data_IF_198670083630
#
_entry.id   IF_198670083630
#
_cell.length_a   1.000
_cell.length_b   1.000
_cell.length_c   1.000
_cell.angle_alpha   90.00
_cell.angle_beta   90.00
_cell.angle_gamma   90.00
#
_symmetry.space_group_name_H-M   'P 1'
#
loop_
_entity.id
_entity.type
_entity.pdbx_description
1 polymer ?
#
# COMPACT_ATOMS: atom_id res chain seq x y z
N UNK A 1 19.09 -0.31 -9.78
CA UNK A 1 19.62 -0.10 -8.36
C UNK A 1 20.28 -1.83 -8.12
N UNK A 2 21.98 -1.23 -7.37
CA UNK A 2 22.14 -2.19 -6.48
C UNK A 2 21.73 -2.54 -4.76
N UNK A 3 21.33 -3.86 -4.67
CA UNK A 3 20.99 -3.69 -3.32
C UNK A 3 22.11 -4.13 -2.54
N UNK A 4 22.48 -3.61 -1.46
CA UNK A 4 24.01 -3.69 -0.59
C UNK A 4 23.40 -4.84 0.10
N UNK A 5 22.21 -4.83 1.11
CA UNK A 5 21.84 -6.12 1.91
C UNK A 5 20.05 -6.02 1.97
N UNK A 6 20.03 -7.57 2.51
CA UNK A 6 18.63 -7.63 2.35
C UNK A 6 18.61 -8.18 4.06
N UNK A 7 17.54 -7.39 4.86
CA UNK A 7 17.64 -7.82 6.18
C UNK A 7 15.86 -8.12 6.23
N UNK A 8 15.68 -9.44 7.04
CA UNK A 8 14.09 -9.85 7.25
C UNK A 8 13.62 -9.08 8.49
N UNK A 9 12.18 -8.67 8.51
CA UNK A 9 11.36 -7.67 9.04
C UNK A 9 10.33 -8.74 9.79
N UNK A 10 10.34 -8.66 11.30
CA UNK A 10 9.32 -9.28 11.59
C UNK A 10 7.75 -8.22 11.41
N UNK A 11 6.51 -8.52 11.36
CA UNK A 11 5.07 -8.07 10.98
C UNK A 11 5.22 -7.24 11.69
N UNK A 12 5.44 -7.01 13.12
CA UNK A 12 5.27 -5.82 13.61
C UNK A 12 6.39 -4.74 13.39
N UNK A 13 7.57 -4.92 13.00
CA UNK A 13 8.55 -4.00 12.65
C UNK A 13 8.00 -3.33 11.17
N UNK A 14 7.01 -4.54 10.00
CA UNK A 14 6.81 -4.38 8.45
C UNK A 14 6.12 -3.10 8.63
N UNK A 15 4.82 -3.45 9.91
CA UNK A 15 3.46 -2.80 9.98
C UNK A 15 4.10 -1.34 10.38
N UNK A 16 4.97 -0.97 11.52
CA UNK A 16 5.49 0.17 11.67
C UNK A 16 6.10 0.83 10.71
N UNK A 17 7.04 0.54 9.76
CA UNK A 17 7.69 0.65 8.92
C UNK A 17 6.18 1.64 7.32
N UNK A 18 5.36 0.60 7.33
CA UNK A 18 3.91 0.88 6.02
C UNK A 18 3.73 1.92 6.71
N UNK A 19 3.05 2.03 8.18
CA UNK A 19 2.24 3.10 8.25
C UNK A 19 2.89 4.28 8.40
N UNK A 20 4.35 4.72 8.72
CA UNK A 20 5.35 5.77 8.67
C UNK A 20 5.20 6.43 7.13
N UNK A 21 5.45 5.32 6.23
CA UNK A 21 5.10 5.82 4.82
C UNK A 21 3.87 5.94 4.09
N UNK A 22 3.27 5.39 4.48
CA UNK A 22 1.48 6.11 4.12
C UNK A 22 1.32 7.48 4.64
N UNK A 23 1.33 7.71 6.20
CA UNK A 23 1.57 8.76 6.57
C UNK A 23 2.10 9.79 6.26
N UNK A 24 3.46 9.32 5.59
CA UNK A 24 4.30 10.66 4.54
C UNK A 24 4.17 10.98 3.82
N UNK A 25 3.05 9.96 2.96
CA UNK A 25 2.67 10.14 1.57
C UNK A 25 1.45 10.45 1.05
N UNK A 26 0.35 10.43 2.30
CA UNK A 26 -0.97 11.16 2.40
C UNK A 26 -0.53 12.81 2.88
N UNK A 27 0.46 12.87 3.88
CA UNK A 27 1.30 14.73 4.08
C UNK A 27 1.84 15.45 2.76
N UNK A 28 1.97 14.38 1.68
CA UNK A 28 3.12 14.91 0.48
C UNK A 28 2.41 15.76 -0.38
N UNK A 29 2.33 17.21 -0.73
CA UNK A 29 2.08 18.40 -1.24
C UNK A 29 2.02 18.20 -2.49
N UNK A 30 3.21 17.71 -2.89
CA UNK A 30 3.66 17.34 -4.55
C UNK A 30 2.73 16.38 -5.11
N UNK A 31 1.40 16.89 -6.36
CA UNK A 31 0.97 16.40 -6.79
C UNK A 31 1.45 15.31 -7.38
N UNK A 32 2.80 15.09 -8.01
CA UNK A 32 3.27 13.97 -9.28
C UNK A 32 4.05 13.20 -8.20
N UNK A 33 3.91 13.42 -6.77
CA UNK A 33 4.52 11.85 -6.10
C UNK A 33 3.83 11.47 -5.31
N UNK A 34 2.51 12.12 -5.24
CA UNK A 34 1.25 11.70 -4.32
C UNK A 34 0.83 10.61 -4.65
N UNK A 35 0.54 9.51 -3.56
CA UNK A 35 0.08 8.20 -3.98
C UNK A 35 -1.23 8.25 -4.46
N UNK A 36 -1.08 7.12 -5.68
CA UNK A 36 -2.99 6.86 -6.24
C UNK A 36 -3.32 6.50 -5.10
N UNK A 37 -4.75 6.33 -5.60
CA UNK A 37 -5.90 6.31 -4.33
C UNK A 37 -5.54 4.33 -4.95
N UNK A 38 -5.29 3.42 -5.34
CA UNK A 38 -5.12 2.26 -5.44
C UNK A 38 -3.69 1.73 -4.33
N UNK A 39 -2.91 2.36 -4.77
CA UNK A 39 -1.97 1.99 -4.13
C UNK A 39 -2.21 2.10 -2.28
N UNK A 40 -2.75 3.46 -1.88
CA UNK A 40 -3.17 3.32 -0.58
C UNK A 40 -4.25 2.21 0.09
N UNK A 41 -4.85 1.92 -0.96
CA UNK A 41 -5.90 0.82 -1.15
C UNK A 41 -4.93 -0.43 -0.88
N UNK A 42 -4.42 -0.86 -1.36
CA UNK A 42 -3.29 -2.11 -1.02
C UNK A 42 -2.21 -1.50 0.09
N UNK A 43 -1.70 -0.60 0.03
CA UNK A 43 -1.24 -0.52 1.59
C UNK A 43 -1.93 -0.88 2.81
N UNK A 44 -3.23 -0.34 2.66
CA UNK A 44 -4.02 -0.37 3.75
C UNK A 44 -4.30 -1.89 4.13
N UNK A 45 -4.84 -2.53 3.00
CA UNK A 45 -4.64 -4.17 3.18
C UNK A 45 -3.78 -4.83 3.42
N UNK A 46 -2.40 -4.62 3.17
CA UNK A 46 -1.16 -4.90 3.82
C UNK A 46 -1.31 -4.70 4.86
N UNK A 47 -1.31 -3.22 5.63
CA UNK A 47 -0.98 -3.15 7.14
C UNK A 47 -2.74 -3.44 8.25
N UNK A 48 -3.52 -4.32 8.15
CA UNK A 48 -4.29 -4.70 8.31
C UNK A 48 -3.59 -5.98 8.47
N UNK A 49 -3.25 -6.74 7.35
CA UNK A 49 -2.78 -8.38 7.29
C UNK A 49 -1.73 -8.13 8.88
N UNK A 50 -0.76 -7.06 8.71
CA UNK A 50 0.14 -7.72 9.53
C UNK A 50 -0.25 -6.59 10.96
N UNK A 51 -1.35 -6.26 11.26
CA UNK A 51 -1.96 -6.29 12.65
C UNK A 51 -2.77 -7.19 12.85
N UNK A 52 -2.72 -7.83 11.89
CA UNK A 52 -4.14 -9.23 12.64
C UNK A 52 -5.11 -8.78 12.65
N UNK A 53 -5.75 -7.61 11.73
CA UNK A 53 -7.07 -7.74 11.35
C UNK A 53 -7.77 -8.45 10.50
N UNK A 54 -9.06 -8.21 10.28
CA UNK A 54 -9.73 -8.92 9.07
C UNK A 54 -9.62 -8.11 8.08
N UNK A 55 -9.38 -8.62 6.83
CA UNK A 55 -8.88 -7.84 5.55
C UNK A 55 -10.54 -7.96 5.33
N UNK A 56 -11.37 -6.75 4.84
CA UNK A 56 -12.60 -6.86 3.77
C UNK A 56 -11.67 -6.26 2.50
N UNK A 57 -11.99 -7.46 1.87
CA UNK A 57 -11.06 -7.49 0.34
C UNK A 57 -12.76 -6.61 -0.04
N UNK A 58 -12.56 -5.66 -0.21
CA UNK A 58 -13.67 -5.01 -1.03
C UNK A 58 -13.09 -5.84 -2.48
N UNK A 59 -13.62 -6.44 -3.53
CA UNK A 59 -13.61 -6.98 -4.81
C UNK A 59 -13.34 -5.10 -5.29
N UNK A 60 -12.13 -5.11 -5.66
CA UNK A 60 -12.42 -4.13 -6.65
C UNK A 60 -13.20 -4.42 -7.99
N UNK A 61 -14.29 -3.72 -8.11
CA UNK A 61 -15.28 -3.72 -8.82
C UNK A 61 -14.22 -3.17 -10.45
N UNK A 62 -13.91 -3.88 -10.96
CA UNK A 62 -12.99 -4.15 -12.52
C UNK A 62 -13.70 -3.24 -13.44
N UNK A 63 -14.12 -1.56 -13.45
CA UNK A 63 -14.72 -0.78 -14.46
C UNK A 63 -13.12 -0.31 -15.43
N UNK A 64 -12.66 -1.76 -16.08
CA UNK A 64 -11.48 -1.78 -16.69
C UNK A 64 -12.10 -3.10 -17.41
N UNK A 65 -13.11 -2.92 -17.95
CA UNK A 65 -13.86 -3.82 -19.13
C UNK A 65 -14.32 -3.43 -20.48
N UNK A 66 -13.31 -3.42 -21.48
CA UNK A 66 -14.20 -3.43 -22.69
C UNK A 66 -14.25 -1.85 -23.65
N UNK A 67 -13.43 -1.54 -23.65
CA UNK A 67 -13.12 -0.44 -24.81
C UNK A 67 -12.71 -1.51 -26.19
N UNK A 68 -13.47 -2.06 -26.83
CA UNK A 68 -13.24 -2.85 -28.16
C UNK A 68 -15.28 -3.27 -28.12
N UNK A 69 -15.52 -2.76 -28.96
CA UNK A 69 -16.18 -2.95 -30.32
C UNK A 69 -17.15 -1.58 -31.07
#
# INVERSE_FOLDING_TARGET
MEVLRTTELSDKAAAKVLKKFVESKEGEENTDLMMNEEVKSQLTQVLAHLEGKKIEIQPQTDEYQYGAH
#
